data_IF_533124663987
#
_entry.id   IF_533124663987
#
_cell.length_a   1.000
_cell.length_b   1.000
_cell.length_c   1.000
_cell.angle_alpha   90.00
_cell.angle_beta   90.00
_cell.angle_gamma   90.00
#
_symmetry.space_group_name_H-M   'P 1'
#
loop_
_entity.id
_entity.type
_entity.pdbx_description
1 polymer ?
#
# COMPACT_ATOMS: atom_id res chain seq x y z
N UNK A 1 1.52 -30.96 -13.67
CA UNK A 1 0.93 -29.76 -13.44
C UNK A 1 0.32 -28.54 -14.06
N UNK A 2 -0.95 -28.24 -14.24
CA UNK A 2 -1.88 -27.65 -15.10
C UNK A 2 -1.91 -25.89 -14.80
N UNK A 3 -1.07 -25.20 -15.27
CA UNK A 3 -1.64 -23.65 -15.37
C UNK A 3 -2.90 -23.17 -15.32
N UNK A 4 -3.28 -22.68 -14.30
CA UNK A 4 -5.14 -22.42 -14.23
C UNK A 4 -5.04 -21.80 -15.57
N UNK A 5 -5.73 -22.02 -16.32
CA UNK A 5 -6.84 -21.28 -17.47
C UNK A 5 -6.89 -19.88 -17.33
N UNK A 6 -6.74 -18.92 -17.44
CA UNK A 6 -7.36 -17.45 -17.69
C UNK A 6 -8.85 -17.59 -17.86
N UNK A 7 -9.64 -18.15 -16.97
CA UNK A 7 -11.11 -18.43 -17.31
C UNK A 7 -12.12 -17.58 -16.27
N UNK A 8 -11.83 -16.24 -15.88
CA UNK A 8 -12.83 -15.34 -16.18
C UNK A 8 -12.30 -14.37 -15.95
N UNK A 9 -12.70 -13.20 -16.65
CA UNK A 9 -12.23 -11.84 -17.11
C UNK A 9 -12.36 -11.02 -16.88
N UNK A 10 -13.43 -11.00 -15.31
CA UNK A 10 -13.87 -9.85 -14.59
C UNK A 10 -13.02 -9.85 -13.38
N UNK A 11 -11.83 -10.93 -12.93
CA UNK A 11 -11.16 -10.60 -12.06
C UNK A 11 -9.56 -9.95 -12.16
N UNK A 12 -9.82 -10.50 -13.42
CA UNK A 12 -8.10 -10.09 -13.78
C UNK A 12 -7.90 -8.72 -13.66
N UNK A 13 -8.02 -7.61 -13.48
CA UNK A 13 -8.14 -6.11 -13.15
C UNK A 13 -7.71 -5.89 -11.88
N UNK A 14 -8.41 -6.22 -11.22
CA UNK A 14 -8.27 -6.71 -9.36
C UNK A 14 -6.76 -7.32 -9.61
N UNK A 15 -6.80 -8.55 -9.57
CA UNK A 15 -5.42 -9.33 -9.47
C UNK A 15 -4.36 -8.11 -9.79
N UNK A 16 -4.78 -7.30 -11.10
CA UNK A 16 -3.66 -6.70 -11.70
C UNK A 16 -3.26 -5.61 -10.31
N UNK A 17 -3.99 -4.66 -10.00
CA UNK A 17 -3.86 -3.68 -9.12
C UNK A 17 -3.50 -4.57 -7.71
N UNK A 18 -3.79 -5.52 -7.14
CA UNK A 18 -3.14 -6.01 -6.23
C UNK A 18 -2.08 -6.46 -6.10
N UNK A 19 -1.35 -6.78 -6.99
CA UNK A 19 0.14 -6.95 -7.27
C UNK A 19 1.00 -5.76 -7.95
N UNK A 20 0.38 -4.78 -8.32
CA UNK A 20 0.61 -3.60 -8.67
C UNK A 20 1.07 -2.73 -7.16
N UNK A 21 0.09 -3.08 -6.51
CA UNK A 21 0.04 -2.30 -5.00
C UNK A 21 1.41 -3.12 -4.09
N UNK A 22 1.16 -4.67 -3.94
CA UNK A 22 1.97 -5.15 -3.12
C UNK A 22 3.81 -5.13 -4.02
N UNK A 23 3.64 -4.39 -5.00
CA UNK A 23 4.79 -4.59 -5.48
C UNK A 23 5.25 -3.41 -5.33
N UNK A 24 4.79 -2.33 -5.32
CA UNK A 24 5.07 -0.87 -5.10
C UNK A 24 5.51 -0.45 -3.53
N UNK A 25 4.58 -0.82 -2.81
CA UNK A 25 4.77 -1.38 -1.12
C UNK A 25 5.89 -1.54 -1.00
N UNK A 26 5.84 -3.24 -1.24
CA UNK A 26 7.02 -3.86 -1.29
C UNK A 26 8.91 -3.14 -1.33
N UNK A 27 8.83 -2.56 -2.41
CA UNK A 27 9.63 -1.98 -3.19
C UNK A 27 9.59 -0.28 -2.23
N UNK A 28 9.08 0.22 -2.22
CA UNK A 28 9.19 1.10 -0.79
C UNK A 28 9.53 1.10 0.47
N UNK A 29 9.12 -0.69 0.90
CA UNK A 29 9.44 -0.96 2.16
C UNK A 29 11.09 -1.53 2.70
N UNK A 30 11.61 -1.86 1.56
CA UNK A 30 12.98 -2.40 1.14
C UNK A 30 13.82 -1.78 0.55
N UNK A 31 13.48 -0.34 -0.21
CA UNK A 31 13.88 0.67 0.18
C UNK A 31 14.63 1.71 1.03
N UNK A 32 13.40 1.57 2.35
CA UNK A 32 13.23 2.67 3.35
C UNK A 32 13.98 2.16 4.31
N UNK A 33 14.50 0.68 4.30
CA UNK A 33 15.58 0.16 5.30
C UNK A 33 16.92 0.73 4.90
N UNK A 34 17.69 0.94 3.80
CA UNK A 34 19.01 1.30 4.08
C UNK A 34 18.76 2.73 4.20
N UNK A 35 17.38 2.90 3.89
CA UNK A 35 17.64 4.88 3.92
C UNK A 35 16.90 5.34 5.02
N UNK A 36 16.58 4.60 6.21
CA UNK A 36 15.94 5.26 7.19
C UNK A 36 16.76 6.37 7.79
N UNK A 37 17.85 6.16 7.91
CA UNK A 37 18.90 7.45 8.66
C UNK A 37 18.94 8.48 7.88
N UNK A 38 18.85 8.30 6.90
CA UNK A 38 18.71 9.31 5.69
C UNK A 38 17.30 10.42 5.51
N UNK A 39 15.94 9.29 5.40
CA UNK A 39 14.45 9.33 5.62
C UNK A 39 14.37 10.08 7.07
N UNK A 40 14.74 10.21 7.94
CA UNK A 40 14.34 10.42 9.78
C UNK A 40 14.81 11.96 9.54
N UNK A 41 16.14 12.18 9.01
CA UNK A 41 17.35 13.44 9.05
C UNK A 41 16.55 14.73 8.55
N UNK A 42 15.76 13.84 7.29
CA UNK A 42 15.42 15.02 6.23
C UNK A 42 13.61 15.32 6.70
N UNK A 43 12.87 14.31 6.91
CA UNK A 43 11.49 14.11 7.16
C UNK A 43 11.28 15.02 8.56
N UNK A 44 11.80 14.92 9.45
CA UNK A 44 11.76 14.81 10.89
C UNK A 44 11.33 14.23 11.92
N UNK A 45 10.92 13.01 11.40
CA UNK A 45 10.65 11.89 12.69
C UNK A 45 12.15 11.03 13.03
N UNK A 46 12.25 9.87 13.60
CA UNK A 46 12.76 9.04 14.12
C UNK A 46 13.68 7.85 13.11
N UNK A 47 15.14 7.35 13.23
CA UNK A 47 14.88 6.33 12.28
C UNK A 47 14.16 5.33 12.99
N UNK A 48 14.03 4.99 14.28
CA UNK A 48 13.08 3.69 14.55
C UNK A 48 11.26 4.04 14.10
N UNK A 49 11.28 5.29 13.44
CA UNK A 49 10.10 5.10 13.20
C UNK A 49 9.88 4.59 11.71
N UNK A 50 10.93 4.95 10.91
CA UNK A 50 11.45 4.95 9.58
C UNK A 50 11.05 3.63 9.35
N UNK A 51 12.04 2.75 10.30
CA UNK A 51 12.06 1.48 10.12
C UNK A 51 10.82 0.92 10.24
N UNK A 52 9.70 0.86 11.49
CA UNK A 52 8.62 0.17 11.83
C UNK A 52 7.59 0.47 10.70
N UNK A 53 7.79 1.66 9.78
CA UNK A 53 7.18 2.28 8.47
C UNK A 53 7.44 1.39 7.33
N UNK A 54 8.75 1.34 7.23
CA UNK A 54 9.64 0.35 6.24
C UNK A 54 8.92 -1.67 6.56
N UNK A 55 9.19 -1.92 7.50
CA UNK A 55 8.94 -3.64 8.07
C UNK A 55 7.41 -3.54 7.62
N UNK A 56 6.26 -2.24 7.96
CA UNK A 56 4.66 -2.42 8.04
C UNK A 56 4.27 -2.29 6.34
N UNK A 57 5.21 -1.75 5.61
CA UNK A 57 5.25 -1.63 3.87
C UNK A 57 5.65 -3.20 3.14
N UNK A 58 6.89 -3.63 3.90
CA UNK A 58 6.85 -4.99 3.74
C UNK A 58 5.95 -6.08 4.18
N UNK A 59 5.69 -6.05 5.37
CA UNK A 59 4.98 -7.21 5.53
C UNK A 59 3.11 -6.58 4.55
N UNK A 60 3.07 -5.96 5.00
CA UNK A 60 1.73 -5.30 3.92
C UNK A 60 1.82 -6.17 2.63
N UNK A 61 2.87 -6.16 1.39
CA UNK A 61 3.34 -6.36 0.34
C UNK A 61 3.43 -8.08 0.58
N UNK A 62 3.80 -8.60 1.55
CA UNK A 62 4.16 -10.21 1.76
C UNK A 62 2.54 -10.41 1.61
N UNK A 63 1.72 -9.99 2.28
CA UNK A 63 0.03 -10.43 2.80
C UNK A 63 -0.76 -10.04 1.69
N UNK A 64 -0.69 -9.15 1.27
CA UNK A 64 -1.26 -8.70 -0.41
C UNK A 64 -1.21 -9.96 -1.56
N UNK A 65 0.32 -9.71 -1.65
CA UNK A 65 0.82 -10.93 -2.74
C UNK A 65 0.12 -12.21 -2.29
N UNK A 66 0.06 -12.93 -0.85
CA UNK A 66 -0.61 -13.95 -0.68
C UNK A 66 -2.24 -14.21 -1.05
N UNK A 67 -2.38 -13.44 -0.41
CA UNK A 67 -4.15 -12.82 -0.53
C UNK A 67 -4.42 -12.74 -2.56
N UNK A 68 -3.26 -12.36 -3.78
CA UNK A 68 -3.97 -12.42 -4.79
C UNK A 68 -3.41 -13.50 -5.44
N UNK A 69 -2.91 -14.51 -4.81
CA UNK A 69 -2.65 -16.08 -4.98
C UNK A 69 -3.67 -16.55 -5.13
N UNK A 70 -4.90 -16.49 -4.06
CA UNK A 70 -6.02 -16.86 -3.54
C UNK A 70 -7.23 -17.09 -5.26
N UNK A 71 -7.78 -18.35 -5.19
CA UNK A 71 -8.74 -18.77 -6.02
C UNK A 71 -9.61 -17.09 -5.74
N UNK A 72 -10.27 -16.81 -4.91
CA UNK A 72 -11.02 -15.45 -5.34
C UNK A 72 -10.38 -14.27 -4.29
N UNK A 73 -10.58 -13.35 -5.20
CA UNK A 73 -9.58 -12.02 -4.49
C UNK A 73 -10.63 -10.78 -4.39
N UNK A 74 -11.91 -11.06 -4.85
CA UNK A 74 -12.97 -10.03 -3.80
C UNK A 74 -12.80 -9.54 -2.99
N UNK A 75 -13.24 -10.41 -1.83
CA UNK A 75 -13.28 -10.30 -0.78
C UNK A 75 -11.61 -9.71 -0.13
N UNK A 76 -10.71 -10.24 -0.90
CA UNK A 76 -9.61 -9.58 -0.53
C UNK A 76 -9.44 -8.30 -1.00
N UNK A 77 -9.68 -7.62 -2.00
CA UNK A 77 -9.75 -6.68 -2.73
C UNK A 77 -10.46 -5.90 -1.84
N UNK A 78 -11.64 -5.88 -1.16
CA UNK A 78 -12.53 -5.15 -0.79
C UNK A 78 -11.62 -5.13 1.12
N UNK A 79 -11.18 -5.46 1.62
CA UNK A 79 -10.30 -5.38 2.58
C UNK A 79 -9.20 -4.59 2.23
N UNK A 80 -8.13 -5.02 1.49
CA UNK A 80 -7.31 -3.97 0.81
C UNK A 80 -7.38 -3.02 0.32
N UNK A 81 -8.40 -2.56 0.07
CA UNK A 81 -8.84 -1.26 -1.14
C UNK A 81 -9.27 -0.23 0.51
N UNK A 82 -10.29 -0.76 1.37
CA UNK A 82 -10.46 -0.11 2.83
C UNK A 82 -9.31 -0.21 3.58
N UNK A 83 -8.36 -0.80 3.79
CA UNK A 83 -7.06 -0.95 4.34
C UNK A 83 -5.88 0.27 3.54
N UNK A 84 -6.21 0.63 2.11
CA UNK A 84 -5.51 1.75 1.82
C UNK A 84 -6.25 2.74 1.91
N UNK A 85 -7.57 3.07 2.10
CA UNK A 85 -8.26 4.21 2.64
C UNK A 85 -8.14 4.66 3.81
N UNK A 86 -8.03 3.97 4.46
CA UNK A 86 -7.76 4.30 5.96
C UNK A 86 -6.25 4.34 6.18
N UNK A 87 -5.44 3.68 5.48
CA UNK A 87 -3.60 4.19 5.36
C UNK A 87 -4.02 5.88 4.79
N UNK A 88 -4.75 5.85 3.48
CA UNK A 88 -4.46 7.37 3.11
C UNK A 88 -5.21 8.66 4.42
N UNK A 89 -5.99 7.79 5.11
CA UNK A 89 -6.51 8.95 6.08
C UNK A 89 -5.62 9.21 7.22
N UNK A 90 -4.87 7.98 7.49
CA UNK A 90 -4.06 8.14 8.76
C UNK A 90 -2.75 8.95 8.42
N UNK A 91 -2.46 9.03 7.23
CA UNK A 91 -1.00 9.85 6.84
C UNK A 91 -1.59 11.44 7.25
N UNK A 92 -3.24 11.72 6.79
CA UNK A 92 -3.80 13.17 7.02
C UNK A 92 -3.64 13.72 8.69
N UNK A 93 -4.04 12.51 9.11
CA UNK A 93 -4.34 12.65 10.52
C UNK A 93 -2.73 12.66 11.14
N UNK A 94 -1.79 11.66 10.65
CA UNK A 94 -0.53 11.57 11.20
C UNK A 94 0.57 13.42 11.05
N UNK A 95 0.14 14.08 10.08
CA UNK A 95 0.49 15.24 9.56
C UNK A 95 -0.13 16.55 10.45
N UNK A 96 -1.59 16.24 10.88
CA UNK A 96 -2.35 17.30 11.58
C UNK A 96 -1.80 16.75 12.86
N UNK A 97 -2.02 15.89 13.32
CA UNK A 97 -1.81 15.48 14.78
C UNK A 97 -0.40 16.34 15.31
N UNK A 98 0.63 16.53 14.45
CA UNK A 98 2.02 16.80 14.67
C UNK A 98 3.08 16.38 16.39
N UNK A 99 2.77 14.68 15.96
CA UNK A 99 3.63 13.83 16.75
C UNK A 99 5.07 14.11 16.86
N UNK A 100 5.32 14.05 15.73
CA UNK A 100 6.68 14.22 15.13
C UNK A 100 7.05 16.08 14.17
N UNK A 101 8.08 16.69 14.80
CA UNK A 101 8.37 17.60 14.24
C UNK A 101 8.75 17.64 12.88
N UNK A 102 7.87 17.63 11.68
CA UNK A 102 7.88 17.32 10.42
C UNK A 102 8.40 17.94 9.75
N UNK A 103 9.15 18.10 8.67
CA UNK A 103 10.07 19.28 7.66
C UNK A 103 8.61 18.88 6.64
N UNK A 104 8.82 20.41 5.85
CA UNK A 104 8.19 20.55 5.01
C UNK A 104 8.48 19.31 3.72
N UNK A 105 9.42 18.16 3.97
CA UNK A 105 10.19 17.12 3.22
C UNK A 105 9.36 16.19 3.88
N UNK A 106 9.04 16.36 5.25
CA UNK A 106 8.28 15.12 5.62
C UNK A 106 6.96 14.83 5.64
N UNK A 107 6.16 16.23 5.61
CA UNK A 107 4.81 16.59 5.35
C UNK A 107 4.40 15.74 3.83
N UNK A 108 5.43 16.36 2.82
CA UNK A 108 5.18 16.07 1.32
C UNK A 108 5.54 14.60 1.20
N UNK A 109 6.25 13.63 1.25
CA UNK A 109 6.56 12.25 1.44
C UNK A 109 5.25 11.73 2.44
N UNK A 110 4.79 12.00 3.51
CA UNK A 110 4.04 11.32 4.15
C UNK A 110 2.32 11.26 3.33
N UNK A 111 2.70 12.53 3.09
CA UNK A 111 0.80 12.78 2.03
C UNK A 111 1.08 11.98 0.55
N UNK A 112 1.99 11.81 -0.05
CA UNK A 112 2.46 11.53 -1.36
C UNK A 112 2.34 10.42 -1.04
N UNK A 113 2.61 9.16 0.16
CA UNK A 113 2.45 8.00 0.38
C UNK A 113 0.86 7.65 0.40
N UNK A 114 -0.32 8.40 1.35
CA UNK A 114 -1.79 8.94 1.13
C UNK A 114 -2.21 9.10 0.21
N UNK A 115 -1.65 9.70 -1.19
CA UNK A 115 -1.88 10.02 -2.38
C UNK A 115 -1.74 8.42 -3.07
N UNK A 116 -0.36 7.82 -3.16
CA UNK A 116 -0.31 6.50 -3.69
C UNK A 116 -1.35 5.67 -3.12
N UNK A 117 -1.77 5.49 -1.48
CA UNK A 117 -2.80 4.83 -1.50
C UNK A 117 -3.97 4.86 -1.86
N UNK A 118 -4.53 6.26 -1.75
CA UNK A 118 -5.82 6.65 -2.68
C UNK A 118 -5.53 6.45 -3.77
N UNK A 119 -4.96 6.04 -4.79
CA UNK A 119 -4.50 6.10 -5.94
C UNK A 119 -4.85 4.08 -6.18
N UNK A 120 -4.02 3.33 -5.36
CA UNK A 120 -4.64 1.72 -5.21
C UNK A 120 -5.89 1.53 -5.15
N UNK A 121 -6.42 2.10 -3.68
CA UNK A 121 -7.85 2.05 -3.36
C UNK A 121 -8.94 2.57 -4.55
N UNK A 122 -8.62 2.76 -5.16
CA UNK A 122 -9.41 3.55 -6.42
C UNK A 122 -9.37 2.47 -7.22
N UNK A 123 -7.75 1.77 -7.98
CA UNK A 123 -7.79 0.82 -8.72
C UNK A 123 -8.40 -0.30 -8.58
N UNK A 124 -8.37 -0.87 -7.35
CA UNK A 124 -9.31 -2.13 -6.29
C UNK A 124 -10.56 -2.07 -6.53
N UNK A 125 -11.14 -0.76 -6.02
CA UNK A 125 -12.39 -0.48 -6.05
C UNK A 125 -13.01 -1.05 -7.54
N UNK A 126 -12.37 -0.48 -8.62
CA UNK A 126 -12.76 -0.33 -9.70
C UNK A 126 -12.60 -2.29 -10.16
N UNK A 127 -11.58 -2.54 -9.56
CA UNK A 127 -11.90 -3.89 -10.29
C UNK A 127 -12.95 -5.31 -9.68
N UNK A 128 -12.91 -4.22 -8.39
CA UNK A 128 -14.40 -5.33 -7.21
C UNK A 128 -15.65 -4.80 -8.16
N UNK A 129 -15.59 -3.66 -8.77
CA UNK A 129 -16.92 -3.37 -9.41
C UNK A 129 -17.20 -3.97 -11.35
N UNK A 130 -16.00 -4.39 -11.71
CA UNK A 130 -15.87 -4.99 -12.74
C UNK A 130 -16.26 -6.83 -13.09
N UNK A 131 -16.50 -7.03 -11.64
CA UNK A 131 -16.75 -8.53 -10.84
C UNK A 131 -18.28 -8.80 -10.78
N UNK A 132 -18.77 -9.08 -11.91
CA UNK A 132 -20.61 -9.17 -12.02
C UNK A 132 -20.35 -10.40 -10.84
N UNK A 133 -21.58 -9.86 -10.44
CA UNK A 133 -22.53 -11.32 -9.45
C UNK A 133 -22.80 -12.51 -10.11
#
# INVERSE_FOLDING_TARGET
MSTPRLRESNDSFLRFALRADAIASGLMGLAGIPLAGWLARISGTSIAFEYAVSAFFIAFAIGVFAFAARPSVKAAGIVIAVGNVAYTVATVVFVLADVFPLTTVGVVLTLATGVYTLIMAELQYQGIRRIKA
#
